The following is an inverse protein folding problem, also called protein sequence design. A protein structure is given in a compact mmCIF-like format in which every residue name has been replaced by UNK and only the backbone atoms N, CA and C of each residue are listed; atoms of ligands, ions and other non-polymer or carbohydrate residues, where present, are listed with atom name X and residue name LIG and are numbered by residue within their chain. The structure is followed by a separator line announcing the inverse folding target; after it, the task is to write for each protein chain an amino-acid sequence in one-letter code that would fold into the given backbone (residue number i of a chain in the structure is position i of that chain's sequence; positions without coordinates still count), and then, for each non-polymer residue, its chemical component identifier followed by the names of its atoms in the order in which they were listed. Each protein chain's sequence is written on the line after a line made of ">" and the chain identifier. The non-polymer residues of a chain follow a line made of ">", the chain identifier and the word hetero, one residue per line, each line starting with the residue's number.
data_IF_897234424624
#
_entry.id   IF_897234424624
#
_cell.length_a   1.000
_cell.length_b   1.000
_cell.length_c   1.000
_cell.angle_alpha   90.00
_cell.angle_beta   90.00
_cell.angle_gamma   90.00
#
_symmetry.space_group_name_H-M   'P 1'
#
loop_
_entity.id
_entity.type
_entity.pdbx_description
1 polymer ?
#
# COMPACT_ATOMS: atom_id res chain seq x y z
N UNK A 1 14.36 -6.29 9.94
CA UNK A 1 13.48 -6.65 11.13
C UNK A 1 13.82 -8.01 10.85
N UNK A 2 13.26 -9.03 9.53
CA UNK A 2 14.07 -10.66 9.63
C UNK A 2 15.17 -10.74 10.34
N UNK A 3 16.41 -9.99 9.46
CA UNK A 3 17.78 -10.11 9.99
C UNK A 3 18.39 -9.67 11.11
N UNK A 4 17.27 -8.49 12.18
CA UNK A 4 17.36 -8.72 13.40
C UNK A 4 16.70 -9.97 14.49
N UNK A 5 15.98 -10.52 13.77
CA UNK A 5 15.08 -12.04 14.73
C UNK A 5 16.09 -13.25 14.52
N UNK A 6 16.05 -13.17 12.88
CA UNK A 6 17.04 -14.69 12.89
C UNK A 6 18.27 -15.06 13.26
N UNK A 7 18.37 -15.84 14.11
CA UNK A 7 19.94 -16.22 14.46
C UNK A 7 20.65 -16.46 13.81
N UNK A 8 20.72 -17.35 12.80
CA UNK A 8 21.67 -17.16 11.43
C UNK A 8 21.61 -16.55 10.19
N UNK A 9 22.80 -16.36 9.56
CA UNK A 9 22.90 -15.68 8.52
C UNK A 9 22.35 -16.16 7.40
N UNK A 10 21.13 -14.85 7.04
CA UNK A 10 20.44 -15.82 6.06
C UNK A 10 21.07 -15.77 4.44
N UNK A 11 20.77 -16.39 3.80
CA UNK A 11 22.11 -16.53 2.33
C UNK A 11 21.60 -15.68 1.70
N UNK A 12 22.61 -15.22 0.90
CA UNK A 12 23.01 -13.86 -0.11
C UNK A 12 22.10 -14.62 -1.21
N UNK A 13 20.50 -13.72 -1.34
CA UNK A 13 19.83 -14.52 -1.80
C UNK A 13 18.95 -13.19 -2.54
N UNK A 14 18.44 -13.87 -4.12
CA UNK A 14 17.85 -12.33 -5.18
C UNK A 14 16.63 -12.20 -3.96
N UNK A 15 16.34 -10.53 -3.85
CA UNK A 15 15.44 -10.37 -3.41
C UNK A 15 13.65 -10.41 -3.37
N UNK A 16 13.64 -11.28 -4.49
CA UNK A 16 12.16 -12.21 -4.84
C UNK A 16 12.30 -13.25 -4.80
N UNK A 17 13.27 -14.13 -4.76
CA UNK A 17 13.13 -15.20 -4.03
C UNK A 17 13.10 -15.21 -2.39
N UNK A 18 13.37 -13.95 -1.71
CA UNK A 18 13.13 -13.93 -0.21
C UNK A 18 12.17 -13.63 0.07
N UNK A 19 11.60 -12.21 -1.13
CA UNK A 19 10.05 -12.57 -0.92
C UNK A 19 9.19 -13.78 -1.18
N UNK A 20 9.31 -14.68 -1.70
CA UNK A 20 8.83 -15.80 -2.25
C UNK A 20 8.86 -16.63 -0.83
N UNK A 21 9.92 -16.90 -0.31
CA UNK A 21 10.51 -17.24 0.90
C UNK A 21 9.41 -17.01 2.39
N UNK A 22 9.45 -15.19 2.43
CA UNK A 22 8.37 -14.95 3.15
C UNK A 22 7.15 -15.03 3.09
N UNK A 23 6.32 -15.25 2.15
CA UNK A 23 5.12 -15.46 1.58
C UNK A 23 4.82 -16.66 1.73
N UNK A 24 5.64 -18.07 1.81
CA UNK A 24 5.35 -19.30 2.00
C UNK A 24 5.67 -19.72 3.76
N UNK A 25 6.16 -18.45 3.91
CA UNK A 25 6.32 -18.57 5.29
C UNK A 25 5.37 -18.28 6.17
N UNK A 26 4.55 -17.07 5.58
CA UNK A 26 3.16 -16.55 6.14
C UNK A 26 1.95 -17.46 5.84
N UNK A 27 2.00 -17.96 4.47
CA UNK A 27 1.28 -18.97 4.12
C UNK A 27 1.05 -20.59 4.46
N UNK A 28 2.57 -20.41 5.41
CA UNK A 28 2.34 -22.09 5.73
C UNK A 28 1.11 -22.54 6.18
N UNK A 29 0.33 -23.99 6.12
CA UNK A 29 -0.99 -24.58 6.42
C UNK A 29 -1.01 -25.10 7.67
N UNK A 30 0.19 -25.17 8.20
CA UNK A 30 0.18 -25.47 9.77
C UNK A 30 0.44 -24.35 10.84
N UNK A 31 0.01 -22.97 9.94
CA UNK A 31 0.27 -21.78 11.18
C UNK A 31 -1.18 -20.48 10.65
N UNK A 32 -1.79 -21.34 9.77
CA UNK A 32 -2.72 -20.49 8.96
C UNK A 32 -4.06 -20.90 8.91
N UNK A 33 -5.26 -20.73 9.26
CA UNK A 33 -6.79 -20.64 9.49
C UNK A 33 -7.21 -21.18 8.00
N UNK A 34 -6.09 -21.33 6.90
CA UNK A 34 -7.05 -21.69 5.67
C UNK A 34 -6.75 -20.05 4.86
N UNK A 35 -6.37 -19.51 5.73
CA UNK A 35 -6.80 -18.05 4.62
C UNK A 35 -5.64 -17.80 4.18
N UNK A 36 -5.27 -17.24 2.66
CA UNK A 36 -3.80 -16.98 2.04
C UNK A 36 -3.90 -15.72 2.44
N UNK A 37 -2.70 -15.24 3.13
CA UNK A 37 -2.65 -13.63 2.82
C UNK A 37 -2.02 -13.42 1.21
N UNK A 38 -2.27 -12.02 0.57
CA UNK A 38 -1.45 -11.41 -0.65
C UNK A 38 -0.13 -11.39 -0.63
N UNK A 39 0.69 -11.95 -1.67
CA UNK A 39 1.75 -11.11 -1.52
C UNK A 39 2.63 -9.92 -1.88
N UNK A 40 1.70 -8.92 -1.71
CA UNK A 40 1.91 -7.30 -1.67
C UNK A 40 3.05 -7.24 -0.48
N UNK A 41 2.63 -7.48 0.80
CA UNK A 41 3.60 -7.38 2.02
C UNK A 41 4.92 -7.87 2.25
N UNK A 42 5.02 -9.38 1.57
CA UNK A 42 6.44 -9.88 1.48
C UNK A 42 7.19 -9.43 0.30
N UNK A 43 6.88 -8.90 -0.81
CA UNK A 43 7.08 -8.16 -1.76
C UNK A 43 8.12 -7.29 -1.55
N UNK A 44 7.07 -6.09 -1.01
CA UNK A 44 7.02 -4.48 -0.31
C UNK A 44 8.55 -4.90 0.90
N UNK A 45 8.37 -5.63 1.64
CA UNK A 45 9.59 -6.36 2.96
C UNK A 45 10.95 -6.19 2.12
N UNK A 46 10.63 -7.10 1.10
CA UNK A 46 12.11 -7.79 0.42
C UNK A 46 12.53 -6.85 -0.85
N UNK A 47 11.52 -6.46 -1.29
CA UNK A 47 11.81 -5.73 -2.72
C UNK A 47 12.28 -4.56 -2.44
N UNK A 48 13.42 -3.82 -3.24
CA UNK A 48 13.94 -1.96 -2.40
C UNK A 48 12.78 -1.28 -3.63
N UNK A 49 12.66 -0.19 -3.66
CA UNK A 49 12.14 1.15 -4.42
C UNK A 49 10.34 0.55 -4.53
N UNK A 50 9.76 1.56 -5.52
CA UNK A 50 8.49 1.39 -5.67
C UNK A 50 8.07 0.25 -6.62
N UNK A 51 7.34 -0.77 -6.00
CA UNK A 51 7.09 -1.95 -6.82
C UNK A 51 5.55 -1.72 -7.59
N UNK A 52 5.49 -2.38 -9.04
CA UNK A 52 3.98 -2.62 -9.36
C UNK A 52 4.40 -4.25 -9.68
N UNK A 53 2.85 -4.49 -9.64
CA UNK A 53 2.46 -6.04 -9.00
C UNK A 53 1.62 -6.73 -10.32
N UNK A 54 1.75 -7.15 -11.57
CA UNK A 54 0.70 -8.32 -12.30
C UNK A 54 0.15 -9.64 -12.00
N UNK A 55 -0.81 -9.15 -11.81
CA UNK A 55 -1.57 -10.40 -11.22
C UNK A 55 -2.56 -11.30 -12.29
N UNK A 56 -2.95 -12.74 -12.48
CA UNK A 56 -3.15 -13.60 -13.88
C UNK A 56 -4.03 -14.39 -13.15
N UNK A 57 -5.27 -14.03 -11.38
CA UNK A 57 -5.60 -15.16 -10.84
C UNK A 57 -4.85 -15.95 -9.88
N UNK A 58 -3.15 -15.54 -9.82
CA UNK A 58 -2.72 -16.84 -8.72
C UNK A 58 -2.41 -15.52 -8.00
N UNK A 59 -1.75 -16.58 -6.45
CA UNK A 59 -1.78 -15.69 -5.62
C UNK A 59 -0.12 -14.69 -5.36
N UNK A 60 0.87 -15.39 -6.31
CA UNK A 60 1.56 -14.29 -6.59
C UNK A 60 2.08 -13.84 -7.76
N UNK A 61 2.06 -12.83 -7.69
CA UNK A 61 2.89 -11.75 -9.38
C UNK A 61 2.91 -12.80 -10.65
N UNK A 62 2.32 -12.84 -11.76
CA UNK A 62 3.56 -13.05 -13.03
C UNK A 62 4.57 -12.23 -13.07
N UNK A 63 4.38 -11.00 -12.75
CA UNK A 63 5.70 -10.20 -13.15
C UNK A 63 5.65 -9.04 -12.24
N UNK A 64 6.86 -8.41 -11.34
CA UNK A 64 6.90 -7.54 -10.55
C UNK A 64 7.79 -6.49 -11.53
N UNK A 65 7.50 -5.17 -11.77
CA UNK A 65 8.40 -4.04 -12.07
C UNK A 65 9.06 -3.24 -10.78
N UNK A 66 9.86 -3.20 -10.97
CA UNK A 66 10.55 -1.99 -9.54
C UNK A 66 10.70 -0.75 -10.17
N UNK A 67 10.85 0.32 -9.60
CA UNK A 67 11.32 1.21 -10.00
C UNK A 67 12.32 1.44 -8.85
N UNK A 68 13.68 2.03 -9.09
CA UNK A 68 15.17 3.04 -7.97
C UNK A 68 15.41 3.63 -8.76
N UNK A 69 14.54 4.44 -9.54
CA UNK A 69 15.41 6.09 -9.79
C UNK A 69 14.46 6.81 -8.74
N UNK A 70 15.77 7.04 -8.07
CA UNK A 70 16.17 8.40 -7.18
C UNK A 70 15.25 9.70 -7.43
N UNK A 71 15.32 10.03 -8.62
CA UNK A 71 14.31 11.52 -8.66
C UNK A 71 12.83 10.95 -8.71
N UNK A 72 12.26 9.92 -9.03
CA UNK A 72 10.76 9.54 -9.01
C UNK A 72 11.08 9.01 -7.20
N UNK A 73 11.57 8.12 -6.49
CA UNK A 73 11.88 8.12 -5.37
C UNK A 73 11.56 9.30 -4.38
N UNK A 74 12.53 10.10 -4.50
CA UNK A 74 12.49 11.29 -3.57
C UNK A 74 11.16 12.16 -3.57
N UNK A 75 10.58 12.39 -4.98
CA UNK A 75 9.51 13.17 -5.59
C UNK A 75 8.28 12.22 -4.82
N UNK A 76 8.03 11.14 -5.01
CA UNK A 76 7.36 10.50 -4.07
C UNK A 76 7.26 10.42 -2.41
N UNK A 77 8.43 10.52 -2.40
CA UNK A 77 8.28 10.85 -0.60
C UNK A 77 8.37 12.15 -0.18
N UNK A 78 8.11 12.96 -1.46
CA UNK A 78 8.11 14.39 -1.07
C UNK A 78 6.07 14.71 -1.20
N UNK A 79 5.31 14.04 -1.88
CA UNK A 79 4.20 13.92 -1.90
C UNK A 79 3.34 12.67 -1.15
N UNK A 80 3.60 12.02 -0.22
CA UNK A 80 2.95 11.06 0.25
C UNK A 80 3.73 10.65 1.32
N UNK A 81 2.17 10.74 2.51
CA UNK A 81 2.73 10.93 4.02
C UNK A 81 1.13 10.17 4.97
N UNK A 82 1.71 9.77 5.65
CA UNK A 82 0.88 8.55 6.57
C UNK A 82 0.23 9.26 7.78
N UNK A 83 -1.45 9.36 7.95
CA UNK A 83 -1.71 9.73 9.41
C UNK A 83 -2.02 8.73 10.07
N UNK A 84 -1.55 7.97 11.14
CA UNK A 84 -1.73 7.13 12.11
C UNK A 84 -3.17 7.29 12.46
N UNK A 85 -3.98 6.03 12.46
CA UNK A 85 -5.26 5.82 13.21
C UNK A 85 -5.17 5.16 14.12
N UNK A 86 -6.36 5.12 14.88
CA UNK A 86 -6.92 3.60 15.68
C UNK A 86 -6.71 2.42 14.94
N UNK A 87 -6.31 1.49 16.06
CA UNK A 87 -6.30 0.30 15.08
C UNK A 87 -7.89 -0.11 15.05
N UNK A 88 -8.12 -0.70 13.84
CA UNK A 88 -8.96 -1.31 13.40
C UNK A 88 -9.57 -2.70 14.92
N UNK A 89 -10.87 -2.32 15.17
CA UNK A 89 -11.47 -2.56 16.23
C UNK A 89 -11.49 -4.73 15.99
N UNK A 90 -11.05 -5.36 17.56
CA UNK A 90 -11.59 -6.90 17.15
C UNK A 90 -13.02 -7.33 16.44
N UNK A 91 -13.02 -8.12 15.64
CA UNK A 91 -14.26 -8.81 15.08
C UNK A 91 -14.57 -7.80 13.93
N UNK A 92 -14.18 -6.82 13.75
CA UNK A 92 -14.31 -5.88 12.54
C UNK A 92 -14.13 -6.51 10.83
N UNK A 93 -14.83 -7.28 10.30
CA UNK A 93 -14.84 -7.74 9.07
C UNK A 93 -14.73 -6.76 7.94
N UNK A 94 -13.87 -6.36 7.05
CA UNK A 94 -13.57 -5.68 6.03
C UNK A 94 -14.13 -6.44 5.10
N UNK A 95 -13.92 -7.28 4.73
CA UNK A 95 -14.47 -8.05 3.83
C UNK A 95 -16.46 -8.18 3.92
N UNK A 96 -16.60 -7.80 4.77
CA UNK A 96 -18.30 -7.92 4.83
C UNK A 96 -19.10 -6.91 3.82
N UNK A 97 -20.03 -7.60 3.09
CA UNK A 97 -20.66 -6.53 1.73
C UNK A 97 -19.58 -6.89 0.71
N UNK A 98 -18.73 -7.34 0.62
CA UNK A 98 -18.19 -7.60 -0.58
C UNK A 98 -18.87 -7.59 -1.67
N UNK A 99 -18.36 -6.53 -2.86
CA UNK A 99 -19.08 -7.08 -3.85
C UNK A 99 -18.19 -6.88 -5.23
N UNK A 100 -17.43 -8.20 -5.67
CA UNK A 100 -16.39 -7.99 -6.34
C UNK A 100 -17.00 -8.57 -7.58
N UNK A 101 -17.10 -7.95 -8.56
CA UNK A 101 -17.22 -7.74 -10.30
C UNK A 101 -16.17 -8.04 -11.16
N UNK A 102 -15.83 -8.17 -11.68
CA UNK A 102 -15.01 -8.04 -13.15
C UNK A 102 -14.71 -6.16 -13.56
N UNK A 103 -15.86 -5.65 -13.81
CA UNK A 103 -16.03 -4.56 -13.94
C UNK A 103 -15.09 -3.65 -13.22
N UNK A 104 -15.70 -3.68 -11.88
CA UNK A 104 -14.86 -3.39 -10.19
C UNK A 104 -13.68 -3.26 -10.41
N UNK A 105 -13.14 -4.45 -10.24
CA UNK A 105 -11.63 -4.98 -10.53
C UNK A 105 -10.75 -4.45 -11.91
N UNK A 106 -11.32 -4.35 -12.78
CA UNK A 106 -11.24 -3.37 -13.79
C UNK A 106 -10.61 -1.89 -13.93
N UNK A 107 -11.80 -1.49 -12.91
CA UNK A 107 -11.40 -0.04 -12.82
C UNK A 107 -10.70 0.09 -11.52
N UNK A 108 -10.38 -0.54 -10.50
CA UNK A 108 -8.84 -0.61 -9.85
C UNK A 108 -7.93 -0.92 -10.54
N UNK A 109 -7.63 -1.57 -11.67
CA UNK A 109 -6.13 -1.96 -12.31
C UNK A 109 -6.07 -0.91 -12.85
N UNK A 110 -6.67 -0.31 -13.45
CA UNK A 110 -6.77 1.08 -14.43
C UNK A 110 -6.34 2.31 -14.14
N UNK A 111 -6.88 2.34 -12.84
CA UNK A 111 -6.57 3.26 -11.66
C UNK A 111 -4.95 2.97 -11.21
N UNK A 112 -4.65 1.87 -11.07
CA UNK A 112 -3.21 1.75 -10.53
C UNK A 112 -2.31 1.44 -11.49
N UNK A 113 -2.98 1.61 -12.61
CA UNK A 113 -1.62 1.72 -14.17
C UNK A 113 -1.96 3.19 -14.01
N UNK A 114 -3.11 3.97 -14.24
CA UNK A 114 -2.91 5.85 -14.10
C UNK A 114 -1.95 6.06 -12.73
N UNK A 115 -2.20 5.55 -11.44
CA UNK A 115 -0.93 5.86 -10.66
C UNK A 115 0.02 5.65 -11.03
N UNK A 116 1.21 4.30 -11.22
CA UNK A 116 2.01 4.22 -12.02
C UNK A 116 2.62 5.48 -12.95
N UNK A 117 1.53 5.62 -13.94
CA UNK A 117 2.39 6.74 -15.32
C UNK A 117 2.17 8.07 -14.40
N UNK A 118 1.69 8.12 -13.59
CA UNK A 118 1.65 9.51 -13.13
C UNK A 118 3.11 9.71 -12.17
N UNK A 119 3.47 9.05 -11.54
CA UNK A 119 4.37 8.73 -10.50
C UNK A 119 5.41 8.83 -11.35
N UNK A 120 5.79 8.03 -12.47
CA UNK A 120 6.87 7.86 -13.36
C UNK A 120 7.16 9.47 -14.11
N UNK A 121 5.84 10.10 -14.39
CA UNK A 121 5.85 11.84 -15.00
C UNK A 121 6.31 12.59 -14.20
N UNK A 122 6.13 12.32 -12.50
CA UNK A 122 5.84 13.21 -11.65
C UNK A 122 4.85 14.44 -12.21
N UNK A 123 3.86 13.93 -12.25
CA UNK A 123 2.19 14.46 -12.71
C UNK A 123 1.71 14.37 -11.02
N UNK A 124 1.92 15.54 -9.82
CA UNK A 124 0.95 15.53 -8.78
C UNK A 124 -0.18 15.55 -9.09
N UNK A 125 -0.98 16.01 -10.04
CA UNK A 125 -2.83 16.24 -10.61
C UNK A 125 -3.13 15.43 -10.49
N UNK A 126 -2.22 14.36 -11.94
CA UNK A 126 -2.57 13.09 -12.75
C UNK A 126 -2.46 12.23 -11.15
N UNK A 127 -1.67 11.88 -10.58
CA UNK A 127 -0.82 10.83 -9.48
C UNK A 127 -2.27 11.02 -8.46
N UNK A 128 -2.78 12.33 -7.96
CA UNK A 128 -3.53 12.35 -6.90
C UNK A 128 -4.93 12.23 -7.67
N UNK A 129 -5.71 12.71 -8.27
CA UNK A 129 -6.49 11.96 -9.28
C UNK A 129 -6.53 10.44 -9.39
N UNK A 130 -5.78 9.88 -9.72
CA UNK A 130 -5.44 8.40 -9.78
C UNK A 130 -5.50 7.46 -8.18
N UNK A 131 -4.78 7.89 -7.78
CA UNK A 131 -5.03 7.59 -5.95
C UNK A 131 -6.73 7.46 -5.89
N UNK A 132 -7.14 8.73 -5.84
CA UNK A 132 -8.96 8.72 -5.34
C UNK A 132 -9.97 7.41 -6.07
N UNK A 133 -9.48 7.77 -7.43
CA UNK A 133 -9.76 7.05 -8.52
C UNK A 133 -9.94 5.36 -7.89
N UNK A 134 -9.09 5.18 -7.30
CA UNK A 134 -7.69 3.74 -7.07
C UNK A 134 -8.77 3.31 -5.53
N UNK A 135 -8.58 4.71 -4.78
CA UNK A 135 -9.49 4.35 -3.16
C UNK A 135 -11.08 4.16 -3.74
N UNK A 136 -12.05 4.88 -4.52
CA UNK A 136 -13.26 4.70 -4.86
C UNK A 136 -13.49 3.06 -5.43
N UNK A 137 -12.78 2.97 -6.31
CA UNK A 137 -12.32 1.49 -7.26
C UNK A 137 -12.70 0.18 -5.68
N UNK A 138 -11.58 0.67 -5.11
CA UNK A 138 -11.68 -0.29 -3.88
C UNK A 138 -13.09 -0.37 -2.96
N UNK A 139 -13.25 0.77 -2.36
CA UNK A 139 -14.46 1.13 -1.43
C UNK A 139 -15.41 0.29 -1.99
N UNK A 140 -15.35 0.81 -3.75
CA UNK A 140 -17.11 0.11 -4.19
C UNK A 140 -17.00 -1.32 -4.16
N UNK A 141 -16.12 -1.95 -4.25
CA UNK A 141 -15.67 -3.39 -4.07
C UNK A 141 -15.93 -4.14 -2.77
N UNK A 142 -15.10 -3.17 -1.74
CA UNK A 142 -15.50 -3.23 -0.13
C UNK A 142 -15.54 -2.57 0.52
N UNK A 143 -17.30 -2.26 1.00
CA UNK A 143 -17.45 -0.67 1.56
C UNK A 143 -16.98 -0.97 2.91
N UNK A 144 -17.24 -1.87 3.65
CA UNK A 144 -16.52 -2.46 5.14
C UNK A 144 -15.12 -1.41 5.16
N UNK A 145 -14.30 -1.47 4.09
CA UNK A 145 -13.41 -0.41 4.23
C UNK A 145 -13.35 0.37 5.23
N UNK A 146 -14.00 1.08 5.13
CA UNK A 146 -14.45 2.80 5.23
C UNK A 146 -15.50 2.44 6.07
N UNK A 147 -15.50 2.22 7.61
CA UNK A 147 -15.66 2.05 8.95
C UNK A 147 -15.33 2.46 9.95
N UNK A 148 -15.64 2.18 11.17
CA UNK A 148 -15.04 2.30 12.59
C UNK A 148 -14.23 3.97 12.80
N UNK A 149 -13.31 4.30 13.08
CA UNK A 149 -12.53 5.82 12.92
C UNK A 149 -12.54 6.38 11.87
N UNK A 150 -12.32 5.83 10.50
CA UNK A 150 -12.43 5.71 9.27
C UNK A 150 -12.86 7.25 9.19
N UNK A 151 -14.41 7.20 8.77
CA UNK A 151 -15.05 8.27 8.32
C UNK A 151 -14.52 9.76 8.97
N UNK A 152 -14.35 9.75 10.37
CA UNK A 152 -13.41 11.16 11.07
C UNK A 152 -12.32 11.16 10.58
N UNK A 153 -11.35 10.34 10.57
CA UNK A 153 -10.35 10.77 9.98
C UNK A 153 -10.52 11.51 8.52
N UNK A 154 -11.12 10.87 7.83
CA UNK A 154 -11.41 11.09 6.49
C UNK A 154 -12.12 12.54 6.25
N UNK A 155 -13.26 12.84 7.19
CA UNK A 155 -13.49 14.36 7.21
C UNK A 155 -12.35 15.60 7.77
N UNK A 156 -11.79 14.78 8.97
CA UNK A 156 -10.51 15.95 9.49
C UNK A 156 -9.50 16.49 8.47
N UNK A 157 -9.45 15.16 7.16
CA UNK A 157 -7.90 15.70 6.38
C UNK A 157 -8.69 15.87 5.10
N UNK A 158 -9.78 15.70 4.58
CA UNK A 158 -10.06 15.88 3.11
C UNK A 158 -10.02 17.45 2.45
N UNK A 159 -9.87 18.37 3.63
CA UNK A 159 -9.47 19.34 2.60
C UNK A 159 -8.48 20.34 2.86
N UNK A 160 -7.41 19.04 3.43
CA UNK A 160 -6.09 19.76 3.64
C UNK A 160 -4.97 18.53 2.66
N UNK A 161 -5.83 17.84 1.72
CA UNK A 161 -4.76 16.80 1.24
C UNK A 161 -5.32 16.62 0.04
N UNK A 162 -4.55 16.47 -0.94
CA UNK A 162 -5.01 16.34 -2.58
C UNK A 162 -5.43 14.60 -2.67
N UNK A 163 -5.30 13.98 -1.94
CA UNK A 163 -6.40 12.59 -2.09
C UNK A 163 -5.77 11.89 -0.80
N UNK A 164 -6.16 10.86 -0.53
CA UNK A 164 -6.07 9.69 0.39
C UNK A 164 -6.64 8.37 0.20
N UNK A 165 -6.12 7.51 0.72
CA UNK A 165 -6.65 5.85 0.58
C UNK A 165 -5.85 5.25 1.55
N UNK A 166 -6.78 4.09 2.14
CA UNK A 166 -6.87 3.20 2.88
C UNK A 166 -5.24 2.10 2.50
N UNK A 167 -4.10 2.06 3.19
CA UNK A 167 -3.17 1.24 2.88
C UNK A 167 -3.85 -0.17 3.17
N UNK A 168 -3.90 -1.38 2.06
CA UNK A 168 -4.30 -2.39 2.35
C UNK A 168 -5.56 -2.61 2.77
N UNK A 169 -6.02 -3.19 3.98
CA UNK A 169 -7.37 -3.98 4.14
C UNK A 169 -8.53 -2.81 4.97
N UNK A 170 -8.12 -1.81 5.35
CA UNK A 170 -8.91 -0.70 5.96
C UNK A 170 -9.35 -0.93 7.46
N UNK A 171 -10.30 -0.14 7.60
CA UNK A 171 -11.33 -0.65 8.94
C UNK A 171 -10.53 0.65 9.97
N UNK A 172 -9.27 0.94 9.91
CA UNK A 172 -8.00 1.99 11.07
C UNK A 172 -6.50 1.25 10.44
N UNK A 173 -5.79 1.65 11.31
CA UNK A 173 -4.34 1.98 11.18
C UNK A 173 -3.80 2.84 10.37
N UNK A 174 -3.98 2.97 9.27
CA UNK A 174 -3.37 4.29 8.57
C UNK A 174 -4.05 5.13 7.30
N UNK A 175 -4.13 6.19 7.03
CA UNK A 175 -4.55 7.11 6.20
C UNK A 175 -3.41 7.20 5.26
N UNK A 176 -3.11 6.95 4.09
CA UNK A 176 -2.39 7.28 3.09
C UNK A 176 -2.80 8.63 2.61
N UNK A 177 -2.06 9.41 2.76
CA UNK A 177 -2.77 10.84 2.06
C UNK A 177 -1.02 11.37 0.98
N UNK A 178 -2.01 11.95 -0.51
CA UNK A 178 -1.11 12.73 -1.19
C UNK A 178 -1.36 13.97 -0.80
N UNK A 179 -0.18 14.67 -0.59
CA UNK A 179 -0.14 16.72 -0.63
C UNK A 179 0.91 16.70 -1.59
N UNK A 180 0.48 18.14 -1.23
CA UNK A 180 1.81 19.00 -2.14
C UNK A 180 3.02 18.96 -1.96
N UNK A 181 3.39 19.03 -0.32
CA UNK A 181 4.84 19.18 0.28
C UNK A 181 4.44 18.33 1.45
N UNK A 182 5.31 16.81 1.85
CA UNK A 182 5.14 16.39 3.07
C UNK A 182 6.02 16.49 3.98
N UNK A 183 6.91 17.46 3.98
CA UNK A 183 7.85 18.55 4.82
C UNK A 183 6.23 19.71 5.57
N UNK A 184 5.82 20.50 4.74
CA UNK A 184 5.13 21.49 5.34
C UNK A 184 3.66 20.69 5.83
N UNK A 185 3.33 20.18 5.37
CA UNK A 185 2.57 19.18 5.91
C UNK A 185 2.66 18.19 7.04
N UNK A 186 3.80 17.61 7.35
CA UNK A 186 4.26 16.48 8.77
C UNK A 186 4.73 18.52 9.96
N UNK A 187 4.86 19.82 8.92
CA UNK A 187 5.28 20.64 10.00
C UNK A 187 3.66 20.61 10.90
N UNK A 188 2.73 21.01 10.01
CA UNK A 188 1.29 21.68 10.32
C UNK A 188 0.66 20.21 11.24
N UNK A 189 1.12 19.52 10.97
CA UNK A 189 0.18 18.09 11.43
C UNK A 189 1.66 17.25 11.96
N UNK A 190 1.81 17.28 13.15
CA UNK A 190 2.90 16.54 13.80
C UNK A 190 2.64 14.65 14.06
N UNK A 191 1.48 14.29 14.02
CA UNK A 191 1.30 12.81 14.04
C UNK A 191 1.55 12.61 12.78
N UNK A 192 1.40 13.18 11.94
CA UNK A 192 1.78 12.52 10.38
C UNK A 192 2.95 12.16 9.82
N UNK A 193 3.67 10.85 9.55
CA UNK A 193 4.11 10.92 9.27
C UNK A 193 4.85 10.58 7.78
N UNK A 194 6.31 11.03 7.23
CA UNK A 194 6.61 11.13 6.22
C UNK A 194 7.06 9.78 5.71
N UNK A 195 7.40 9.26 4.61
CA UNK A 195 7.40 7.91 4.10
C UNK A 195 8.93 8.21 3.86
N UNK A 196 9.80 6.70 3.73
CA UNK A 196 11.20 7.07 3.08
C UNK A 196 11.15 5.57 2.55
N UNK A 197 11.20 5.56 1.19
CA UNK A 197 11.17 4.63 0.66
C UNK A 197 12.83 3.52 0.23
N UNK A 198 12.84 2.19 0.74
CA UNK A 198 13.91 1.54 0.56
C UNK A 198 14.81 1.89 -0.49
N UNK A 199 15.95 2.01 -0.43
CA UNK A 199 17.12 1.94 -1.56
C UNK A 199 17.76 0.55 -1.86
N UNK A 200 18.32 0.07 -2.74
CA UNK A 200 19.26 -1.30 -2.58
C UNK A 200 20.63 -0.61 -1.61
N UNK A 201 20.69 -1.89 -1.47
CA UNK A 201 21.70 -1.16 -0.30
C UNK A 201 21.81 -1.05 1.05
N UNK A 202 20.76 0.09 1.57
CA UNK A 202 20.27 -0.20 3.05
C UNK A 202 20.08 -0.84 3.50
#
# INVERSE_FOLDING_TARGET
>A
MIKKIWPYQLPNMDPEMLAKLVFCFENDPERNDGIISGAQDSIGICIPGLCRHYYNNRFWPEKIESCQDEAVLSWLENHLVMIPMEPRRPGCSVVEGKDITEVKVKALADAADRCWTAIMNKDLDAFAKAYRDSFNAQVDMFPAMVQGCVPWYIEQYKDSVLAYKMPGAGGGGYLACVVENAEAFTKANPEAIRLTIRRSGM
#
